data_IF_040087225531
#
_entry.id   IF_040087225531
#
_cell.length_a   1.000
_cell.length_b   1.000
_cell.length_c   1.000
_cell.angle_alpha   90.00
_cell.angle_beta   90.00
_cell.angle_gamma   90.00
#
_symmetry.space_group_name_H-M   'P 1'
#
loop_
_entity.id
_entity.type
_entity.pdbx_description
1 polymer ?
#
# COMPACT_ATOMS: atom_id res chain seq x y z
N UNK A 1 -8.37 6.26 -7.73
CA UNK A 1 -7.47 5.81 -7.04
C UNK A 1 -6.22 6.29 -6.65
N UNK A 2 -6.36 7.70 -6.42
CA UNK A 2 -5.54 8.71 -5.73
C UNK A 2 -6.23 8.81 -4.09
N UNK A 3 -5.19 8.75 -3.24
CA UNK A 3 -5.12 8.91 -1.87
C UNK A 3 -4.09 9.86 -1.41
N UNK A 4 -4.05 10.63 -0.29
CA UNK A 4 -3.78 10.99 0.48
C UNK A 4 -3.01 10.29 1.48
N UNK A 5 -1.50 10.78 1.69
CA UNK A 5 -0.70 9.47 2.69
C UNK A 5 0.36 10.92 3.70
N UNK A 6 0.60 10.07 4.85
CA UNK A 6 1.76 10.82 5.97
C UNK A 6 3.13 9.98 5.19
N UNK A 7 3.49 11.10 5.46
CA UNK A 7 5.18 9.91 5.98
C UNK A 7 5.86 11.04 7.15
N UNK A 8 6.31 10.05 8.15
CA UNK A 8 7.21 10.63 9.59
C UNK A 8 7.86 9.45 9.88
N UNK A 9 8.22 9.90 10.79
CA UNK A 9 9.56 8.77 11.69
C UNK A 9 8.83 7.81 12.55
N UNK A 10 7.82 8.14 13.17
CA UNK A 10 7.39 6.47 13.87
C UNK A 10 5.46 6.63 13.17
N UNK A 11 5.19 5.20 13.63
CA UNK A 11 3.89 4.65 13.49
C UNK A 11 3.13 5.73 14.37
N UNK A 12 3.21 6.12 15.76
CA UNK A 12 2.72 7.31 16.37
C UNK A 12 2.26 8.53 15.70
N UNK A 13 3.64 9.70 15.03
CA UNK A 13 3.07 10.38 13.99
C UNK A 13 2.47 10.02 12.97
N UNK A 14 2.09 9.30 12.21
CA UNK A 14 1.15 8.65 11.31
C UNK A 14 -0.02 8.64 11.65
N UNK A 15 -0.13 8.33 13.40
CA UNK A 15 -1.27 8.11 13.52
C UNK A 15 -1.99 9.88 14.38
N UNK A 16 -1.14 10.71 14.79
CA UNK A 16 -1.41 12.18 15.42
C UNK A 16 -2.13 12.33 14.22
N UNK A 17 -1.10 12.34 12.89
CA UNK A 17 -1.51 13.13 11.50
C UNK A 17 -2.83 12.54 11.09
N UNK A 18 -2.95 11.04 10.85
CA UNK A 18 -4.67 11.02 10.48
C UNK A 18 -5.36 11.65 11.20
N UNK A 19 -5.18 11.51 12.82
CA UNK A 19 -6.29 12.12 13.73
C UNK A 19 -6.58 13.80 13.71
N UNK A 20 -5.59 14.23 12.92
CA UNK A 20 -5.47 15.69 12.61
C UNK A 20 -6.69 15.96 11.40
N UNK A 21 -6.18 15.59 10.60
CA UNK A 21 -6.87 15.28 9.23
C UNK A 21 -7.82 14.18 8.36
N UNK A 22 -8.18 13.52 9.00
CA UNK A 22 -9.40 12.75 8.74
C UNK A 22 -10.74 13.43 9.35
N UNK A 23 -11.60 13.39 8.37
CA UNK A 23 -12.58 13.74 8.76
C UNK A 23 -13.83 13.30 7.28
N UNK A 24 -15.30 13.86 7.88
CA UNK A 24 -16.14 14.18 6.64
C UNK A 24 -16.30 15.77 6.49
N UNK A 25 -15.98 15.31 4.83
CA UNK A 25 -16.34 16.52 3.90
C UNK A 25 -17.39 16.64 3.39
N UNK A 26 -18.39 17.30 3.43
CA UNK A 26 -19.61 17.29 2.89
C UNK A 26 -19.26 17.92 1.17
N UNK A 27 -18.46 18.75 0.79
CA UNK A 27 -18.04 19.43 -0.52
C UNK A 27 -17.25 18.35 -1.48
N UNK A 28 -16.96 17.21 -0.51
CA UNK A 28 -16.63 16.25 -1.40
C UNK A 28 -17.76 15.41 -1.66
N UNK A 29 -18.22 14.55 -2.45
CA UNK A 29 -19.37 13.73 -2.46
C UNK A 29 -18.60 12.25 -3.09
N UNK A 30 -17.29 12.47 -2.78
CA UNK A 30 -16.40 10.98 -2.30
C UNK A 30 -15.94 11.02 -1.15
N UNK A 31 -16.39 11.87 0.09
CA UNK A 31 -15.71 11.53 1.21
C UNK A 31 -17.51 10.68 1.93
N UNK A 32 -16.65 10.03 3.00
CA UNK A 32 -17.33 9.15 3.71
C UNK A 32 -17.86 9.40 5.10
N UNK A 33 -19.56 9.51 5.38
CA UNK A 33 -19.54 10.15 6.72
C UNK A 33 -18.85 8.84 7.36
N UNK A 34 -17.62 8.72 8.23
CA UNK A 34 -17.23 7.35 9.12
C UNK A 34 -16.93 8.26 10.18
N UNK A 35 -17.29 7.22 11.44
CA UNK A 35 -16.30 7.48 12.93
C UNK A 35 -15.20 7.61 12.95
N UNK A 36 -14.47 9.00 13.16
CA UNK A 36 -12.70 8.75 13.18
C UNK A 36 -12.37 7.98 13.94
N UNK A 37 -11.27 7.39 13.13
CA UNK A 37 -10.85 6.30 13.91
C UNK A 37 -10.07 7.03 15.19
N UNK A 38 -10.84 5.71 15.97
CA UNK A 38 -10.05 6.29 17.68
C UNK A 38 -8.77 5.72 17.87
N UNK A 39 -7.49 6.55 18.21
CA UNK A 39 -6.38 6.23 18.33
C UNK A 39 -5.94 5.78 19.57
N UNK A 40 -6.22 4.42 20.22
CA UNK A 40 -5.59 4.44 21.79
C UNK A 40 -4.40 4.29 21.47
N UNK A 41 -3.13 4.91 21.82
CA UNK A 41 -1.99 5.02 21.68
C UNK A 41 -1.18 4.67 23.14
N UNK A 42 -1.91 4.56 24.06
CA UNK A 42 -1.50 3.79 25.81
C UNK A 42 -2.12 2.29 25.26
N UNK A 43 -2.46 1.63 24.89
CA UNK A 43 -3.07 0.87 24.74
C UNK A 43 -1.85 -0.38 24.30
N UNK A 44 -2.07 -1.46 25.13
CA UNK A 44 -0.62 -2.25 25.11
C UNK A 44 -1.25 -3.46 23.83
N UNK A 45 -0.21 -3.46 23.30
CA UNK A 45 -0.44 -4.52 22.01
C UNK A 45 0.15 -5.63 22.39
N UNK A 46 -0.75 -6.39 22.24
CA UNK A 46 -0.81 -7.95 21.58
C UNK A 46 -0.11 -8.53 20.99
N UNK A 47 0.47 -9.36 20.81
CA UNK A 47 1.41 -9.98 19.72
C UNK A 47 0.04 -10.34 18.54
N UNK A 48 0.42 -9.86 17.23
CA UNK A 48 -0.60 -9.72 16.28
C UNK A 48 -0.45 -11.29 15.71
N UNK A 49 -1.66 -11.45 14.74
CA UNK A 49 -2.01 -12.44 14.07
C UNK A 49 -1.66 -11.77 12.30
N UNK A 50 -0.51 -12.17 11.77
CA UNK A 50 0.04 -11.62 10.62
C UNK A 50 -0.02 -12.68 9.19
N UNK A 51 -0.92 -12.00 8.06
CA UNK A 51 -1.08 -12.68 7.00
C UNK A 51 0.11 -12.37 6.51
N UNK A 52 1.20 -13.11 6.09
CA UNK A 52 2.45 -13.44 4.67
C UNK A 52 1.82 -13.62 3.54
N UNK A 53 1.41 -12.68 2.90
CA UNK A 53 1.03 -13.13 1.74
C UNK A 53 1.83 -13.35 0.09
N UNK A 54 0.45 -14.73 0.20
CA UNK A 54 2.15 -16.04 -0.98
C UNK A 54 2.01 -15.03 -2.08
N UNK A 55 1.19 -14.25 -3.34
CA UNK A 55 1.14 -13.68 -4.22
C UNK A 55 2.46 -12.78 -4.06
N UNK A 56 2.71 -11.76 -3.19
CA UNK A 56 3.26 -11.12 -3.20
C UNK A 56 5.21 -11.74 -2.84
N UNK A 57 5.27 -12.87 -2.08
CA UNK A 57 6.57 -13.74 -2.33
C UNK A 57 6.90 -14.07 -3.51
N UNK A 58 6.06 -14.45 -4.32
CA UNK A 58 6.11 -14.85 -5.55
C UNK A 58 7.28 -14.21 -6.80
N UNK A 59 6.03 -12.35 -6.59
CA UNK A 59 7.55 -11.69 -7.73
C UNK A 59 7.94 -10.95 -6.91
N UNK A 60 8.42 -11.07 -5.75
CA UNK A 60 8.99 -9.70 -4.92
C UNK A 60 10.69 -10.70 -5.33
N UNK A 61 11.31 -9.74 -5.59
CA UNK A 61 13.17 -9.93 -5.59
C UNK A 61 13.69 -10.41 -5.24
N UNK A 62 14.77 -11.70 -5.40
CA UNK A 62 15.39 -12.61 -3.93
C UNK A 62 15.13 -12.09 -2.91
N UNK A 63 15.94 -10.69 -2.90
CA UNK A 63 16.75 -10.10 -1.53
C UNK A 63 15.59 -9.31 -1.00
N UNK A 64 14.62 -9.05 -1.86
CA UNK A 64 12.98 -8.88 -0.73
C UNK A 64 12.46 -9.87 0.07
N UNK A 65 12.66 -10.95 -0.76
CA UNK A 65 11.96 -12.60 -0.02
C UNK A 65 12.36 -12.58 0.95
N UNK A 66 13.46 -12.78 0.76
CA UNK A 66 14.72 -13.23 1.84
C UNK A 66 14.10 -12.64 3.40
N UNK A 67 14.89 -11.16 2.67
CA UNK A 67 14.31 -10.22 3.82
C UNK A 67 13.33 -10.37 4.57
N UNK A 68 11.67 -10.24 3.44
CA UNK A 68 10.59 -10.33 4.34
C UNK A 68 10.82 -12.06 5.35
N UNK A 69 11.07 -12.82 4.91
CA UNK A 69 11.06 -14.30 5.42
C UNK A 69 12.22 -13.51 7.50
N UNK A 70 12.79 -13.11 6.97
CA UNK A 70 14.06 -13.30 7.96
C UNK A 70 12.85 -12.27 8.79
N UNK A 71 12.63 -11.08 8.51
CA UNK A 71 11.48 -10.19 9.13
C UNK A 71 10.11 -10.82 10.07
N UNK A 72 9.37 -11.74 9.37
CA UNK A 72 8.44 -12.83 9.65
C UNK A 72 9.08 -13.57 11.13
N UNK A 73 10.15 -14.03 10.66
CA UNK A 73 10.92 -14.80 11.75
C UNK A 73 11.14 -14.48 12.78
N UNK A 74 11.75 -12.76 12.78
CA UNK A 74 11.70 -12.15 14.32
C UNK A 74 10.18 -11.51 14.87
N UNK A 75 9.29 -11.28 13.98
CA UNK A 75 7.97 -10.77 14.62
C UNK A 75 7.61 -12.69 15.31
N UNK A 76 7.87 -14.18 14.73
CA UNK A 76 7.34 -15.02 15.50
C UNK A 76 8.10 -15.17 16.79
N UNK A 77 9.58 -14.87 16.91
CA UNK A 77 10.06 -14.80 18.00
C UNK A 77 9.68 -13.82 18.91
N UNK A 78 9.50 -12.58 18.34
CA UNK A 78 8.77 -11.92 19.60
C UNK A 78 7.15 -12.35 19.80
N UNK A 79 6.66 -13.16 19.31
CA UNK A 79 5.12 -13.84 20.06
C UNK A 79 4.39 -13.72 19.01
N UNK A 80 4.30 -12.87 17.91
CA UNK A 80 3.34 -12.81 16.73
C UNK A 80 3.05 -14.17 16.10
N UNK A 81 1.80 -14.57 15.60
CA UNK A 81 1.28 -15.51 14.61
C UNK A 81 1.78 -14.89 13.20
N UNK A 82 2.71 -15.80 12.25
CA UNK A 82 2.52 -15.78 10.99
C UNK A 82 2.08 -16.91 10.41
N UNK A 83 1.48 -16.46 9.20
CA UNK A 83 0.77 -17.62 8.36
C UNK A 83 0.94 -16.76 7.18
N UNK A 84 1.14 -18.14 5.99
CA UNK A 84 0.56 -17.81 4.95
C UNK A 84 -0.61 -17.75 4.20
N UNK A 85 -1.07 -16.68 3.89
CA UNK A 85 -2.64 -15.96 3.06
C UNK A 85 -2.51 -15.77 2.00
N UNK A 86 -2.98 -16.08 1.35
CA UNK A 86 -3.99 -15.20 -0.23
C UNK A 86 -4.78 -14.21 -0.26
N UNK A 87 -4.02 -13.14 -1.44
CA UNK A 87 -5.52 -12.38 -1.66
C UNK A 87 -7.06 -12.62 -2.04
N UNK A 88 -6.44 -14.01 -2.14
CA UNK A 88 -8.39 -14.84 -2.90
C UNK A 88 -8.26 -14.71 -4.11
N UNK A 89 -7.66 -13.61 -5.15
CA UNK A 89 -7.81 -14.08 -6.23
C UNK A 89 -6.35 -13.97 -7.17
N UNK A 90 -6.35 -14.22 -8.53
CA UNK A 90 -5.13 -14.35 -8.96
C UNK A 90 -4.33 -12.58 -9.04
N UNK A 91 -3.15 -12.28 -8.93
CA UNK A 91 -2.52 -10.80 -8.81
C UNK A 91 -2.89 -10.42 -10.12
N UNK A 92 -2.37 -11.11 -11.44
CA UNK A 92 -2.67 -10.27 -12.89
C UNK A 92 -4.16 -9.95 -12.93
N UNK A 93 -4.72 -10.39 -12.53
CA UNK A 93 -6.37 -10.23 -12.70
C UNK A 93 -6.38 -9.26 -11.70
N UNK A 94 -6.29 -9.17 -10.32
CA UNK A 94 -6.01 -7.43 -9.74
C UNK A 94 -5.75 -6.09 -10.52
N UNK A 95 -3.82 -6.44 -11.30
CA UNK A 95 -3.50 -5.37 -11.55
C UNK A 95 -3.97 -5.51 -12.89
N UNK A 96 -4.58 -6.30 -13.84
CA UNK A 96 -5.44 -5.56 -14.46
C UNK A 96 -6.59 -5.18 -14.59
N UNK A 97 -7.32 -5.25 -13.40
CA UNK A 97 -8.63 -4.25 -13.52
C UNK A 97 -8.22 -3.26 -12.64
N UNK A 98 -7.13 -3.04 -11.87
CA UNK A 98 -6.79 -1.76 -11.34
C UNK A 98 -6.16 -0.50 -12.57
N UNK A 99 -5.33 -1.22 -13.65
CA UNK A 99 -4.99 -0.75 -14.95
C UNK A 99 -6.17 -0.25 -15.73
N UNK A 100 -7.46 -0.83 -15.88
CA UNK A 100 -8.47 -0.29 -16.58
C UNK A 100 -8.93 0.64 -16.05
N UNK A 101 -9.26 0.89 -14.36
CA UNK A 101 -9.84 1.69 -13.66
C UNK A 101 -9.02 2.96 -13.54
N UNK A 102 -7.61 2.57 -13.64
CA UNK A 102 -7.09 3.64 -13.21
C UNK A 102 -6.37 4.52 -14.43
N UNK A 103 -6.11 4.13 -15.80
CA UNK A 103 -6.45 4.21 -16.85
C UNK A 103 -7.62 5.37 -16.91
N UNK A 104 -8.73 4.79 -16.84
CA UNK A 104 -10.09 5.24 -17.02
C UNK A 104 -10.37 7.09 -16.54
N UNK A 105 -9.72 6.14 -15.19
CA UNK A 105 -10.25 7.97 -14.13
C UNK A 105 -8.99 8.62 -14.56
N UNK A 106 -7.82 8.83 -14.82
CA UNK A 106 -7.06 9.49 -14.90
C UNK A 106 -7.61 10.28 -16.09
N UNK A 107 -7.77 9.63 -17.87
CA UNK A 107 -8.20 9.99 -18.74
C UNK A 107 -9.58 10.69 -18.28
N UNK A 108 -10.28 10.91 -17.61
CA UNK A 108 -11.53 11.61 -17.12
C UNK A 108 -11.50 12.43 -16.47
N UNK A 109 -10.07 12.94 -15.75
CA UNK A 109 -9.23 14.31 -14.74
C UNK A 109 -8.40 15.07 -15.78
N UNK A 110 -8.02 14.32 -16.52
CA UNK A 110 -6.87 15.14 -16.59
C UNK A 110 -6.95 15.73 -18.60
N UNK A 111 -7.96 14.66 -19.70
CA UNK A 111 -7.46 14.82 -20.86
C UNK A 111 -7.91 16.51 -21.07
N UNK A 112 -9.11 16.87 -20.58
CA UNK A 112 -9.35 18.56 -20.80
C UNK A 112 -7.77 19.58 -20.71
N UNK A 113 -7.22 19.67 -19.54
CA UNK A 113 -6.01 19.73 -19.32
C UNK A 113 -5.14 19.24 -19.76
N UNK A 114 -4.66 18.47 -20.90
CA UNK A 114 -3.96 18.10 -21.02
C UNK A 114 -4.39 18.68 -23.03
N UNK A 115 -5.72 18.18 -23.39
CA UNK A 115 -6.07 19.41 -24.89
C UNK A 115 -5.65 21.27 -24.50
N UNK A 116 -6.15 21.47 -23.24
CA UNK A 116 -6.16 22.97 -23.11
C UNK A 116 -4.49 23.57 -22.77
N UNK A 117 -3.97 22.40 -22.06
CA UNK A 117 -2.01 22.61 -21.82
C UNK A 117 -1.42 21.66 -22.47
N UNK A 118 -1.24 21.43 -23.91
CA UNK A 118 -0.15 19.99 -24.43
C UNK A 118 1.22 20.12 -23.89
N UNK A 119 1.64 21.05 -22.97
CA UNK A 119 3.31 21.07 -23.32
C UNK A 119 2.90 20.82 -21.20
N UNK A 120 2.16 20.81 -21.23
CA UNK A 120 2.19 20.83 -19.05
C UNK A 120 2.30 19.32 -18.72
N UNK A 121 2.15 17.86 -19.36
CA UNK A 121 2.02 16.54 -19.14
C UNK A 121 3.17 16.24 -19.54
N UNK A 122 3.76 15.28 -18.51
CA UNK A 122 5.11 14.45 -18.42
C UNK A 122 4.52 13.39 -19.84
N UNK A 123 5.53 12.83 -20.76
CA UNK A 123 4.63 12.02 -21.87
C UNK A 123 4.45 10.65 -20.84
N UNK A 124 4.73 10.04 -19.36
CA UNK A 124 4.23 9.02 -19.31
C UNK A 124 2.65 9.07 -19.15
N UNK A 125 2.42 10.39 -18.44
CA UNK A 125 0.78 10.66 -17.77
C UNK A 125 0.06 10.81 -19.25
N UNK A 126 0.77 11.67 -20.01
CA UNK A 126 0.06 11.95 -21.60
C UNK A 126 -0.45 10.20 -22.27
N UNK A 127 0.79 9.37 -21.98
CA UNK A 127 0.17 8.05 -22.57
C UNK A 127 -0.51 7.46 -21.59
N UNK A 128 -0.99 7.63 -20.55
CA UNK A 128 -2.12 7.07 -19.81
C UNK A 128 -3.49 7.59 -20.16
N UNK A 129 -3.45 9.08 -19.99
CA UNK A 129 -4.46 9.90 -20.60
C UNK A 129 -4.82 9.17 -21.99
N UNK A 130 -3.82 8.91 -23.21
CA UNK A 130 -4.44 8.71 -24.12
C UNK A 130 -5.15 6.96 -24.39
N UNK A 131 -4.17 6.50 -23.51
CA UNK A 131 -4.76 4.89 -23.17
C UNK A 131 -6.10 5.14 -22.66
N UNK A 132 -6.58 5.81 -21.73
CA UNK A 132 -7.80 5.85 -20.89
C UNK A 132 -8.65 6.06 -21.63
N UNK A 133 -8.76 7.18 -22.82
CA UNK A 133 -9.66 7.61 -23.33
C UNK A 133 -9.97 6.28 -24.57
N UNK A 134 -9.41 5.41 -24.61
CA UNK A 134 -9.61 4.51 -25.77
C UNK A 134 -10.47 3.03 -25.30
N UNK A 135 -10.51 3.07 -23.99
CA UNK A 135 -10.93 2.10 -22.91
C UNK A 135 -12.15 1.85 -23.12
N UNK A 136 -13.21 1.50 -23.76
CA UNK A 136 -14.63 1.06 -23.55
C UNK A 136 -15.39 1.23 -22.21
N UNK A 137 -16.12 1.92 -21.89
CA UNK A 137 -16.80 2.14 -20.91
C UNK A 137 -17.83 0.99 -20.46
N UNK A 138 -17.64 0.00 -21.01
CA UNK A 138 -18.12 -1.71 -20.78
C UNK A 138 -17.40 -2.12 -20.12
N UNK A 139 -15.92 -2.31 -20.58
CA UNK A 139 -14.80 -2.62 -20.15
C UNK A 139 -14.39 -1.93 -18.47
N UNK A 140 -14.47 -0.75 -17.96
CA UNK A 140 -14.84 -0.09 -17.30
C UNK A 140 -15.97 -0.31 -15.77
N UNK A 141 -17.30 -0.54 -16.77
CA UNK A 141 -18.24 -1.09 -16.39
C UNK A 141 -18.08 -2.61 -15.22
N UNK A 142 -17.12 -3.66 -15.95
CA UNK A 142 -16.64 -4.98 -15.95
C UNK A 142 -15.57 -4.60 -14.73
N UNK A 143 -14.77 -4.22 -14.77
CA UNK A 143 -13.50 -3.53 -13.92
C UNK A 143 -14.05 -3.13 -12.87
N UNK A 144 -15.51 -2.43 -12.84
CA UNK A 144 -15.86 -1.84 -11.55
C UNK A 144 -16.61 -3.25 -10.55
N UNK A 145 -16.84 -3.96 -11.22
CA UNK A 145 -18.02 -4.99 -10.87
C UNK A 145 -16.99 -6.28 -9.96
N UNK A 146 -15.44 -6.66 -10.86
CA UNK A 146 -14.38 -7.64 -10.42
C UNK A 146 -13.74 -6.28 -9.22
N UNK A 147 -13.72 -5.09 -9.34
CA UNK A 147 -13.01 -5.15 -7.81
C UNK A 147 -13.97 -4.78 -7.00
N UNK A 148 -15.11 -4.81 -6.82
CA UNK A 148 -16.27 -5.41 -5.89
C UNK A 148 -16.02 -6.98 -5.03
N UNK A 149 -15.66 -7.74 -6.32
CA UNK A 149 -15.19 -9.10 -5.97
C UNK A 149 -14.39 -9.69 -5.48
N UNK A 150 -12.95 -8.46 -5.95
CA UNK A 150 -11.56 -8.44 -5.44
C UNK A 150 -11.44 -8.26 -4.16
N UNK A 151 -12.51 -6.93 -3.31
CA UNK A 151 -12.65 -6.46 -2.15
C UNK A 151 -13.19 -7.14 -1.85
N UNK A 152 -14.34 -8.33 -1.82
CA UNK A 152 -14.80 -9.05 -1.29
C UNK A 152 -14.32 -10.43 -0.91
N UNK A 153 -12.85 -10.90 -1.68
CA UNK A 153 -12.01 -11.94 -1.56
C UNK A 153 -10.85 -11.30 -0.55
N UNK A 154 -10.19 -10.39 -0.73
CA UNK A 154 -9.58 -9.89 0.24
C UNK A 154 -9.96 -9.52 1.56
N UNK A 155 -11.32 -9.20 1.90
CA UNK A 155 -11.58 -8.90 3.56
C UNK A 155 -12.07 -10.13 3.60
N UNK A 156 -12.43 -11.38 3.38
CA UNK A 156 -12.38 -12.22 3.51
C UNK A 156 -10.97 -13.66 4.28
N UNK A 157 -10.15 -12.81 3.45
CA UNK A 157 -8.55 -13.45 3.90
C UNK A 157 -8.03 -12.51 5.08
N UNK A 158 -8.54 -10.97 4.92
CA UNK A 158 -7.98 -10.16 5.74
C UNK A 158 -9.28 -10.69 7.33
N UNK A 159 -9.97 -11.08 7.21
CA UNK A 159 -10.24 -11.81 8.09
C UNK A 159 -10.16 -12.80 9.59
N UNK A 160 -8.96 -13.79 9.19
CA UNK A 160 -8.51 -14.14 9.75
C UNK A 160 -7.32 -13.89 10.11
N UNK A 161 -6.86 -12.63 10.11
CA UNK A 161 -5.59 -12.64 10.62
C UNK A 161 -5.60 -10.80 10.81
N UNK A 162 -5.00 -10.03 11.79
CA UNK A 162 -5.12 -8.87 12.09
C UNK A 162 -4.63 -7.66 11.47
N UNK A 163 -3.57 -8.38 10.35
CA UNK A 163 -3.12 -7.23 9.00
C UNK A 163 -2.59 -8.22 8.07
N UNK A 164 -2.36 -7.66 6.88
CA UNK A 164 -1.34 -8.88 5.62
C UNK A 164 -0.29 -7.96 6.37
N UNK A 165 1.43 -8.68 5.70
CA UNK A 165 2.12 -8.64 5.98
C UNK A 165 3.13 -8.78 4.54
N UNK A 166 4.09 -8.15 3.64
CA UNK A 166 4.10 -8.13 2.11
C UNK A 166 4.96 -7.11 2.17
N UNK A 167 6.29 -7.33 1.48
CA UNK A 167 7.12 -5.78 0.98
C UNK A 167 6.56 -5.03 0.45
N UNK A 168 7.23 -3.91 0.73
CA UNK A 168 6.46 -2.73 0.31
C UNK A 168 6.53 -2.57 -1.31
N UNK A 169 7.59 -3.23 -2.28
CA UNK A 169 8.25 -2.95 -3.27
C UNK A 169 8.33 -4.33 -4.05
N UNK A 170 8.66 -4.70 -5.20
CA UNK A 170 8.95 -5.32 -5.97
C UNK A 170 10.86 -5.57 -5.27
N UNK A 171 11.11 -4.59 -5.34
CA UNK A 171 12.55 -4.55 -5.15
C UNK A 171 12.87 -3.28 -4.58
N UNK A 172 14.28 -2.94 -4.29
CA UNK A 172 14.73 -1.76 -4.09
C UNK A 172 14.57 -0.61 -5.26
N UNK A 173 15.06 0.79 -4.49
CA UNK A 173 14.35 1.61 -5.06
C UNK A 173 14.99 1.53 -6.52
N UNK A 174 14.38 1.86 -7.49
CA UNK A 174 15.06 1.80 -8.79
C UNK A 174 15.98 2.94 -9.17
N UNK A 175 16.58 3.39 -9.99
CA UNK A 175 17.39 4.83 -10.29
C UNK A 175 16.10 5.85 -11.09
N UNK A 176 16.46 7.24 -11.12
CA UNK A 176 15.87 8.15 -11.24
C UNK A 176 15.22 7.78 -12.40
N UNK A 177 15.13 7.26 -13.05
CA UNK A 177 14.79 7.14 -14.49
C UNK A 177 13.30 6.50 -14.53
N UNK A 178 13.19 5.57 -13.83
CA UNK A 178 11.73 5.09 -13.41
C UNK A 178 11.35 5.17 -12.21
N UNK A 179 9.83 4.92 -12.00
CA UNK A 179 9.32 5.14 -11.00
C UNK A 179 9.32 3.65 -10.27
N UNK A 180 9.67 2.45 -10.56
CA UNK A 180 9.69 1.12 -9.83
C UNK A 180 8.00 0.63 -10.37
N UNK A 181 8.44 -0.76 -9.82
CA UNK A 181 7.02 -1.52 -9.93
C UNK A 181 6.37 -1.17 -9.06
N UNK A 182 4.93 -0.69 -8.99
CA UNK A 182 3.79 -0.50 -8.24
C UNK A 182 3.03 -2.02 -8.42
N UNK A 183 3.29 -2.80 -8.15
CA UNK A 183 2.37 -4.33 -8.34
C UNK A 183 2.24 -4.85 -6.68
N UNK A 184 2.64 -4.33 -5.70
CA UNK A 184 2.70 -4.54 -4.35
C UNK A 184 1.60 -3.61 -4.10
N UNK A 185 1.74 -2.43 -4.23
CA UNK A 185 0.59 -1.62 -3.34
C UNK A 185 -0.60 -1.26 -4.49
N UNK A 186 -0.68 -1.34 -5.66
CA UNK A 186 -1.55 -1.16 -6.16
C UNK A 186 -3.36 -2.34 -6.32
N UNK A 187 -2.87 -3.33 -5.64
CA UNK A 187 -4.04 -4.16 -5.58
C UNK A 187 -4.65 -3.41 -3.92
N UNK A 188 -4.16 -2.84 -3.29
CA UNK A 188 -4.37 -1.96 -1.59
C UNK A 188 -5.71 -0.95 -2.12
N UNK A 189 -4.30 -0.41 -2.89
CA UNK A 189 -5.08 1.05 -3.59
C UNK A 189 -6.49 1.10 -4.53
N UNK A 190 -6.21 -0.22 -5.27
CA UNK A 190 -7.97 -0.86 -6.08
C UNK A 190 -9.05 -0.68 -4.93
N UNK A 191 -8.61 -1.71 -4.02
CA UNK A 191 -9.71 -2.16 -3.12
C UNK A 191 -9.95 -0.83 -2.02
N UNK A 192 -9.19 -0.15 -2.18
CA UNK A 192 -9.01 0.72 -0.58
C UNK A 192 -9.26 0.44 0.50
N UNK A 193 -8.16 -0.20 0.92
CA UNK A 193 -7.23 -0.81 2.10
C UNK A 193 -6.42 -0.03 2.68
N UNK A 194 -6.47 -0.08 4.04
CA UNK A 194 -5.17 1.22 4.34
C UNK A 194 -3.98 0.31 4.47
N UNK A 195 -3.23 0.76 4.47
CA UNK A 195 -1.57 0.60 4.52
C UNK A 195 -0.50 1.26 5.13
N UNK A 196 0.15 0.40 5.46
CA UNK A 196 1.27 1.06 7.05
C UNK A 196 2.55 0.65 5.91
N UNK A 197 3.54 1.59 5.14
CA UNK A 197 4.73 1.17 5.27
C UNK A 197 5.91 1.01 6.41
N UNK A 198 6.43 0.15 6.62
CA UNK A 198 7.59 0.65 8.03
C UNK A 198 8.90 0.10 7.17
N UNK A 199 9.81 1.12 7.41
CA UNK A 199 11.23 0.93 7.17
C UNK A 199 12.12 -0.52 8.47
N UNK A 200 12.57 -2.11 7.04
CA UNK A 200 12.92 -2.64 8.10
C UNK A 200 14.18 -2.95 8.57
N UNK A 201 14.88 -2.24 7.42
CA UNK A 201 16.52 -2.81 7.29
C UNK A 201 17.09 -1.90 6.18
N UNK A 202 18.40 -2.40 6.16
CA UNK A 202 19.49 -1.94 4.80
C UNK A 202 19.76 -3.05 3.66
N UNK A 203 19.95 -3.04 2.88
CA UNK A 203 20.99 -3.87 1.54
C UNK A 203 21.62 -3.02 1.48
N UNK A 204 23.37 -4.00 2.02
CA UNK A 204 24.30 -2.90 0.91
C UNK A 204 24.57 -3.62 -0.43
N UNK A 205 25.07 -2.72 -0.93
CA UNK A 205 24.82 -2.50 -2.11
C UNK A 205 26.38 -2.07 -2.50
N UNK A 206 27.27 -3.02 -3.02
CA UNK A 206 28.56 -1.89 -3.54
C UNK A 206 29.24 -0.84 -3.08
N UNK A 207 28.48 0.41 -3.10
CA UNK A 207 29.01 1.69 -2.38
C UNK A 207 27.82 2.57 -2.25
N UNK A 208 27.08 1.30 -1.73
CA UNK A 208 25.71 2.37 -1.15
C UNK A 208 24.71 1.38 -0.59
N UNK A 209 24.20 1.48 0.82
CA UNK A 209 22.87 1.02 1.30
C UNK A 209 21.50 1.57 1.31
N UNK A 210 20.52 0.70 0.64
CA UNK A 210 19.17 0.43 -0.17
C UNK A 210 18.24 0.59 1.31
N UNK A 211 17.03 0.97 1.38
CA UNK A 211 16.21 1.25 3.19
C UNK A 211 15.43 -0.54 2.58
N UNK A 212 15.35 -1.38 2.90
CA UNK A 212 14.32 -2.35 2.99
C UNK A 212 13.12 -1.53 3.81
N UNK A 213 11.79 -1.98 2.82
CA UNK A 213 10.56 -2.10 4.29
C UNK A 213 9.52 -3.37 3.73
N UNK A 214 8.53 -3.28 4.87
CA UNK A 214 7.60 -4.31 4.82
C UNK A 214 6.53 -2.89 4.85
N UNK A 215 5.34 -3.76 4.59
CA UNK A 215 3.87 -3.37 4.06
C UNK A 215 3.08 -4.05 4.88
N UNK A 216 2.19 -3.36 5.62
CA UNK A 216 1.22 -3.59 6.31
C UNK A 216 -0.25 -3.44 6.01
N UNK A 217 -1.42 -4.33 5.74
CA UNK A 217 -2.52 -3.57 5.43
C UNK A 217 -3.52 -4.38 6.18
N UNK A 218 -4.64 -3.52 6.07
CA UNK A 218 -6.10 -4.26 7.26
C UNK A 218 -6.91 -3.92 6.43
N UNK A 219 -8.24 -4.33 6.57
CA UNK A 219 -9.55 -4.01 6.11
C UNK A 219 -9.56 -2.64 5.44
N UNK A 220 -11.00 -1.93 4.83
CA UNK A 220 -11.32 -0.59 4.75
C UNK A 220 -11.70 -0.23 6.23
N UNK A 221 -11.56 0.76 6.61
CA UNK A 221 -11.73 1.97 7.86
C UNK A 221 -11.36 1.15 9.10
N UNK A 222 -10.21 -0.12 9.39
CA UNK A 222 -9.35 -0.35 10.76
C UNK A 222 -8.06 0.28 10.23
N UNK A 223 -8.02 1.43 10.24
CA UNK A 223 -6.91 2.44 10.14
C UNK A 223 -6.67 2.50 12.05
N UNK A 224 -7.21 2.32 13.02
CA UNK A 224 -6.67 1.59 14.38
C UNK A 224 -6.14 0.84 14.46
N UNK A 225 -6.81 -0.60 14.03
CA UNK A 225 -5.89 -1.67 14.09
C UNK A 225 -4.88 -1.78 13.34
N UNK A 226 -4.36 -0.97 11.76
CA UNK A 226 -3.35 -1.23 11.21
C UNK A 226 -2.27 -0.26 11.73
N UNK A 227 -2.28 0.60 12.57
CA UNK A 227 -1.62 2.00 13.57
C UNK A 227 -1.09 1.11 14.75
N UNK A 228 -1.62 0.19 15.46
CA UNK A 228 -1.78 -0.77 16.25
C UNK A 228 -0.57 -2.17 16.68
N UNK A 229 -1.06 -2.31 15.34
CA UNK A 229 -0.15 -3.62 14.71
C UNK A 229 0.85 -3.26 13.83
N UNK A 230 1.38 -1.80 13.45
CA UNK A 230 2.39 -0.84 13.11
C UNK A 230 3.14 -0.80 13.71
N UNK A 231 2.58 -0.27 15.33
CA UNK A 231 3.55 -0.05 16.36
C UNK A 231 3.85 -1.33 17.03
N UNK A 232 3.32 -2.37 17.09
CA UNK A 232 4.17 -3.72 17.66
C UNK A 232 5.33 -4.17 16.79
N UNK A 233 4.41 -4.38 15.33
CA UNK A 233 5.98 -4.59 14.27
C UNK A 233 6.92 -3.05 14.31
N UNK A 234 6.65 -1.97 14.44
CA UNK A 234 7.70 -0.88 14.28
C UNK A 234 8.70 -1.24 15.81
N UNK A 235 8.05 -1.66 16.93
CA UNK A 235 8.92 -2.24 18.42
C UNK A 235 10.11 -3.01 18.06
N UNK A 236 9.78 -3.86 17.55
CA UNK A 236 10.91 -5.40 16.81
C UNK A 236 11.39 -5.42 15.75
N UNK A 237 11.61 -3.80 14.95
CA UNK A 237 12.25 -3.51 13.46
C UNK A 237 13.86 -2.77 14.15
N UNK A 238 14.65 -2.68 13.30
CA UNK A 238 16.31 -1.28 13.90
C UNK A 238 15.61 -0.53 13.73
N UNK A 239 15.81 -0.04 14.31
CA UNK A 239 15.91 1.25 14.42
C UNK A 239 16.31 2.13 13.30
N UNK A 240 16.43 2.53 12.34
CA UNK A 240 17.00 3.17 10.93
C UNK A 240 17.45 4.59 11.28
N UNK A 241 18.91 4.53 10.70
CA UNK A 241 19.80 5.99 10.96
C UNK A 241 19.20 7.05 9.93
N UNK A 242 19.25 8.58 10.30
CA UNK A 242 18.80 9.28 9.21
C UNK A 242 19.78 8.88 7.90
N UNK A 243 18.98 9.37 6.92
CA UNK A 243 20.06 9.62 5.83
C UNK A 243 21.09 10.34 5.69
N UNK A 244 22.02 9.61 4.75
CA UNK A 244 23.34 10.68 5.40
C UNK A 244 23.48 11.99 4.77
N UNK A 245 22.56 12.45 3.96
CA UNK A 245 22.89 13.79 3.49
C UNK A 245 22.28 14.55 4.92
N UNK A 246 21.55 14.12 6.04
CA UNK A 246 21.65 14.74 7.40
C UNK A 246 22.11 13.84 8.79
N UNK A 247 23.15 12.97 8.64
CA UNK A 247 23.98 12.81 9.17
C UNK A 247 25.33 14.20 9.75
#
# INVERSE_FOLDING_TARGET
LEHVGVLSRSVEDCGLFLSAVAGHDPADPASANQPLPVLDLDRALAAPRLGLVCEALQIAAPQMREHLLQVAGQFEAAGARVEEVSLGEPLDLILAVQHVIMHTEVAAVHWQLLEQYPGSHLPKLRATVEVGRLLPGVAYLHAQRLRRRIRAAMARCLAQVDAFVLPTAVDVAPTRESTGDTSLQAPFSLVGFPSLSLPSGLLALQSQSLPLAIQLVAPAWHEAQLLAVGRWCEAQLPVMPPPPLFA
#
